data_IF_943228963782
#
_entry.id   IF_943228963782
#
_cell.length_a   1.000
_cell.length_b   1.000
_cell.length_c   1.000
_cell.angle_alpha   90.00
_cell.angle_beta   90.00
_cell.angle_gamma   90.00
#
_symmetry.space_group_name_H-M   'P 1'
#
loop_
_entity.id
_entity.type
_entity.pdbx_description
1 polymer ?
#
# COMPACT_ATOMS: atom_id res chain seq x y z
N UNK A 1 -4.28 18.74 3.68
CA UNK A 1 -5.53 18.31 3.90
C UNK A 1 -5.88 16.60 3.16
N UNK A 2 -4.96 16.06 2.11
CA UNK A 2 -5.02 14.64 2.43
C UNK A 2 -4.18 13.64 3.20
N UNK A 3 -3.01 14.65 4.06
CA UNK A 3 -2.58 13.95 4.84
C UNK A 3 -3.52 13.66 6.11
N UNK A 4 -4.15 14.74 6.73
CA UNK A 4 -5.01 14.74 7.63
C UNK A 4 -6.30 13.97 7.53
N UNK A 5 -7.16 13.14 6.11
CA UNK A 5 -8.10 12.11 5.74
C UNK A 5 -7.18 10.90 5.89
N UNK A 6 -6.20 10.75 5.71
CA UNK A 6 -5.48 9.54 5.23
C UNK A 6 -5.08 9.21 7.11
N UNK A 7 -4.51 9.84 7.88
CA UNK A 7 -4.30 9.92 9.14
C UNK A 7 -5.66 9.78 10.31
N UNK A 8 -6.53 10.59 9.87
CA UNK A 8 -7.84 10.18 10.49
C UNK A 8 -8.63 8.69 10.29
N UNK A 9 -8.64 8.23 8.90
CA UNK A 9 -8.56 6.73 7.96
C UNK A 9 -8.17 5.76 9.18
N UNK A 10 -6.59 6.24 9.26
CA UNK A 10 -5.90 4.91 9.66
C UNK A 10 -5.93 4.84 11.23
N UNK A 11 -6.59 6.36 12.25
CA UNK A 11 -6.97 6.21 13.79
C UNK A 11 -8.19 5.57 13.66
N UNK A 12 -9.20 5.69 12.51
CA UNK A 12 -10.90 5.50 12.63
C UNK A 12 -11.01 4.24 12.69
N UNK A 13 -10.91 4.34 11.29
CA UNK A 13 -11.19 2.85 10.53
C UNK A 13 -10.41 1.70 10.67
N UNK A 14 -9.01 1.68 10.20
CA UNK A 14 -8.24 0.87 9.78
C UNK A 14 -7.57 0.30 11.07
N UNK A 15 -7.61 1.08 12.26
CA UNK A 15 -7.61 0.59 13.30
C UNK A 15 -8.27 -0.56 13.85
N UNK A 16 -9.73 -0.45 13.30
CA UNK A 16 -10.55 -1.73 14.16
C UNK A 16 -10.34 -2.82 13.52
N UNK A 17 -9.60 -2.96 12.18
CA UNK A 17 -9.28 -3.92 11.75
C UNK A 17 -7.77 -4.67 12.18
N UNK A 18 -7.01 -3.63 13.00
CA UNK A 18 -5.71 -3.85 13.71
C UNK A 18 -4.55 -3.28 13.08
N UNK A 19 -4.61 -2.94 11.98
CA UNK A 19 -3.49 -2.01 11.25
C UNK A 19 -3.50 -0.81 12.49
N UNK A 20 -1.85 -0.64 12.09
CA UNK A 20 -1.20 0.19 13.04
C UNK A 20 -0.24 0.88 12.16
N UNK A 21 0.19 2.19 12.08
CA UNK A 21 0.90 3.38 11.32
C UNK A 21 2.30 2.34 11.66
N UNK A 22 3.22 2.11 10.41
CA UNK A 22 4.76 1.58 10.67
C UNK A 22 5.52 2.39 9.97
N UNK A 23 7.32 3.00 10.61
CA UNK A 23 8.26 3.18 9.44
C UNK A 23 8.42 2.22 8.21
N UNK A 24 7.75 2.70 6.92
CA UNK A 24 8.73 1.77 5.60
C UNK A 24 9.74 3.06 5.75
N UNK A 25 10.80 2.28 6.61
CA UNK A 25 12.14 3.51 5.31
C UNK A 25 12.34 2.73 4.39
N UNK A 26 11.72 2.81 3.17
CA UNK A 26 12.23 2.59 1.53
C UNK A 26 12.86 4.14 1.19
N UNK A 27 13.67 4.26 0.36
CA UNK A 27 14.22 5.18 0.15
C UNK A 27 13.61 5.90 -1.17
N UNK A 28 12.76 7.00 -1.02
CA UNK A 28 12.20 8.10 -1.64
C UNK A 28 11.78 9.19 -1.59
N UNK A 29 11.76 10.42 -2.37
CA UNK A 29 11.04 11.77 -1.93
C UNK A 29 9.37 11.60 -1.77
N UNK A 30 8.81 10.32 -2.21
CA UNK A 30 7.51 10.59 -1.64
C UNK A 30 7.38 10.88 -0.09
N UNK A 31 6.80 11.54 0.05
CA UNK A 31 5.59 11.67 1.75
C UNK A 31 4.88 10.25 1.40
N UNK A 32 5.24 9.77 2.50
CA UNK A 32 4.25 8.33 2.63
C UNK A 32 3.67 8.14 4.09
N UNK A 33 2.11 7.10 4.12
CA UNK A 33 2.12 6.88 5.64
C UNK A 33 2.14 5.41 5.58
N UNK A 34 2.61 4.61 6.06
CA UNK A 34 2.34 3.24 5.86
C UNK A 34 1.58 2.27 7.17
N UNK A 35 1.06 1.73 6.43
CA UNK A 35 0.44 0.90 8.19
C UNK A 35 0.41 -0.69 7.84
N UNK A 36 0.39 -1.75 8.66
CA UNK A 36 0.63 -2.73 8.97
C UNK A 36 -0.32 -3.45 10.21
N UNK A 37 -0.73 -4.65 9.98
CA UNK A 37 -1.56 -5.55 10.85
C UNK A 37 -0.52 -6.53 11.54
N UNK A 38 0.68 -6.43 11.09
CA UNK A 38 1.68 -7.62 10.90
C UNK A 38 1.67 -8.96 10.13
N UNK A 39 0.75 -8.44 8.92
CA UNK A 39 0.92 -9.40 7.36
C UNK A 39 2.00 -8.90 6.98
N UNK A 40 2.41 -9.90 6.04
CA UNK A 40 3.85 -9.85 5.41
C UNK A 40 3.51 -8.51 4.34
N UNK A 41 1.98 -7.90 3.71
CA UNK A 41 1.84 -6.73 3.03
C UNK A 41 1.85 -5.89 3.89
N UNK A 42 2.45 -4.63 3.72
CA UNK A 42 2.14 -3.46 4.15
C UNK A 42 1.46 -2.65 3.32
N UNK A 43 0.74 -1.85 3.48
CA UNK A 43 -0.42 -0.74 3.01
C UNK A 43 0.63 0.74 3.30
N UNK A 44 0.75 1.32 2.32
CA UNK A 44 1.47 2.41 2.26
C UNK A 44 0.70 3.21 0.97
N UNK A 45 0.06 4.47 1.69
CA UNK A 45 -0.73 5.21 0.99
C UNK A 45 0.51 6.81 0.46
N UNK A 46 0.52 7.28 -0.61
CA UNK A 46 1.27 8.20 -1.16
C UNK A 46 0.60 9.56 -1.32
N UNK A 47 1.27 10.24 -0.41
CA UNK A 47 0.81 11.73 -0.77
C UNK A 47 1.24 12.68 -1.35
N UNK A 48 2.17 12.73 -2.04
CA UNK A 48 3.21 13.41 -3.07
C UNK A 48 2.50 13.68 -4.26
N UNK A 49 1.02 13.92 -4.39
CA UNK A 49 0.49 14.16 -5.43
C UNK A 49 -0.08 12.90 -6.03
N UNK A 50 -1.39 12.96 -6.25
CA UNK A 50 -2.66 12.70 -7.39
C UNK A 50 -2.35 14.16 -8.45
N UNK A 51 -1.35 14.26 -9.16
CA UNK A 51 -1.60 15.75 -10.01
C UNK A 51 -2.82 15.79 -11.64
N UNK A 52 -2.40 14.40 -11.53
CA UNK A 52 -3.78 14.19 -12.36
C UNK A 52 -5.19 14.66 -13.21
N UNK A 53 -5.73 15.09 -11.44
CA UNK A 53 -6.86 15.32 -11.18
C UNK A 53 -7.17 16.53 -10.88
N UNK A 54 -7.71 17.32 -12.15
CA UNK A 54 -7.90 18.66 -11.71
C UNK A 54 -8.56 19.33 -10.15
N UNK A 55 -9.84 18.65 -10.47
CA UNK A 55 -10.93 18.55 -9.43
C UNK A 55 -11.00 17.53 -8.39
N UNK A 56 -10.67 18.06 -7.21
CA UNK A 56 -10.60 16.98 -6.00
C UNK A 56 -9.54 16.27 -6.06
N UNK A 57 -8.28 16.56 -7.12
CA UNK A 57 -7.24 15.70 -6.33
C UNK A 57 -6.89 14.93 -5.02
N UNK A 58 -7.15 15.98 -3.82
CA UNK A 58 -7.18 15.92 -2.42
C UNK A 58 -7.70 14.26 -2.10
N UNK A 59 -8.69 14.13 -2.53
CA UNK A 59 -9.89 12.94 -2.35
C UNK A 59 -8.87 11.89 -2.89
N UNK A 60 -8.42 11.57 -3.99
CA UNK A 60 -7.45 10.98 -4.60
C UNK A 60 -6.14 10.23 -4.00
N UNK A 61 -5.86 8.63 -3.94
CA UNK A 61 -4.55 8.30 -3.29
C UNK A 61 -4.31 7.47 -3.69
N UNK A 62 -2.70 7.36 -4.20
CA UNK A 62 -2.12 6.26 -4.99
C UNK A 62 -1.92 5.08 -3.37
N UNK A 63 -2.47 3.88 -3.51
CA UNK A 63 -2.06 2.54 -2.17
C UNK A 63 -1.12 1.74 -2.74
N UNK A 64 0.37 1.76 -2.14
CA UNK A 64 1.09 0.89 -2.95
C UNK A 64 0.97 -0.78 -1.61
N UNK A 65 0.44 -1.75 -2.10
CA UNK A 65 0.69 -2.95 -1.30
C UNK A 65 1.81 -3.76 -1.22
N UNK A 66 2.82 -3.30 -0.35
CA UNK A 66 3.90 -3.71 -0.43
C UNK A 66 4.39 -4.96 0.13
N UNK A 67 5.20 -5.75 -0.49
CA UNK A 67 5.81 -7.17 0.23
C UNK A 67 6.49 -6.64 1.46
N UNK A 68 6.73 -6.97 2.64
CA UNK A 68 7.55 -6.69 3.07
C UNK A 68 8.95 -6.89 3.55
N UNK A 69 9.37 -8.36 2.92
CA UNK A 69 10.23 -9.20 2.93
C UNK A 69 11.22 -8.56 1.14
N UNK A 70 12.37 -7.92 1.11
CA UNK A 70 13.11 -7.41 0.13
C UNK A 70 13.38 -8.56 -0.49
N UNK A 71 14.06 -8.40 -1.72
CA UNK A 71 14.81 -9.65 -2.68
C UNK A 71 14.12 -10.80 -2.95
N UNK A 72 12.85 -11.20 -2.54
CA UNK A 72 12.14 -12.09 -3.08
C UNK A 72 12.01 -12.18 -4.43
N UNK A 73 11.99 -13.86 -4.54
CA UNK A 73 11.65 -13.78 -5.92
C UNK A 73 9.89 -14.64 -5.84
N UNK A 74 9.23 -13.93 -7.15
CA UNK A 74 8.30 -14.21 -7.24
C UNK A 74 7.68 -14.64 -8.38
N UNK A 75 6.95 -15.89 -8.67
CA UNK A 75 6.37 -16.43 -10.10
C UNK A 75 6.49 -15.83 -11.15
N UNK A 76 6.53 -16.24 -11.60
CA UNK A 76 6.22 -15.47 -13.44
C UNK A 76 4.87 -14.88 -13.50
N UNK A 77 3.73 -15.63 -12.86
CA UNK A 77 2.53 -15.74 -12.86
C UNK A 77 1.96 -14.53 -12.40
N UNK A 78 2.65 -13.98 -11.67
CA UNK A 78 2.63 -12.69 -10.55
C UNK A 78 3.05 -11.21 -11.15
N UNK A 79 3.47 -11.46 -11.70
CA UNK A 79 4.81 -10.72 -12.32
C UNK A 79 3.34 -9.38 -13.34
N UNK A 80 2.51 -9.69 -13.22
CA UNK A 80 0.96 -9.08 -14.07
C UNK A 80 0.17 -8.04 -13.05
N UNK A 81 0.24 -8.56 -11.84
CA UNK A 81 -0.29 -8.08 -10.72
C UNK A 81 0.89 -7.17 -10.13
N UNK A 82 2.41 -7.90 -9.53
CA UNK A 82 3.10 -6.95 -8.58
C UNK A 82 4.20 -6.47 -10.03
N UNK A 83 4.47 -5.37 -9.36
CA UNK A 83 5.48 -4.49 -9.87
C UNK A 83 6.88 -4.33 -8.97
N UNK A 84 8.28 -4.20 -9.58
CA UNK A 84 9.29 -3.65 -9.05
C UNK A 84 9.31 -3.01 -8.06
N UNK A 85 9.43 -2.27 -7.17
CA UNK A 85 9.93 -1.20 -6.19
C UNK A 85 11.14 -1.41 -5.62
N UNK A 86 12.08 -0.54 -6.50
CA UNK A 86 13.58 -0.43 -6.33
C UNK A 86 14.23 0.68 -5.24
N UNK A 87 14.15 0.01 -3.97
CA UNK A 87 15.45 0.88 -2.58
C UNK A 87 16.79 1.30 -3.30
N UNK A 88 16.64 2.13 -4.11
CA UNK A 88 18.36 2.34 -4.60
C UNK A 88 19.64 2.64 -3.67
N UNK A 89 19.00 3.52 -2.37
CA UNK A 89 20.01 3.39 -0.99
C UNK A 89 20.54 2.20 -0.22
N UNK A 90 18.96 1.24 -0.12
CA UNK A 90 19.71 0.26 0.59
C UNK A 90 19.90 -0.98 -0.60
N UNK A 91 19.69 -0.92 -1.25
CA UNK A 91 19.95 -2.28 -2.57
C UNK A 91 18.96 -3.00 -2.19
N UNK A 92 17.51 -2.81 -2.05
CA UNK A 92 16.41 -3.61 -2.06
C UNK A 92 15.38 -3.57 -3.25
N UNK A 93 14.96 -5.14 -3.56
CA UNK A 93 14.04 -4.57 -4.36
C UNK A 93 12.74 -5.47 -3.72
N UNK A 94 11.83 -4.41 -3.39
CA UNK A 94 10.35 -5.13 -2.76
C UNK A 94 9.57 -5.31 -4.16
N UNK A 95 8.23 -5.94 -3.73
CA UNK A 95 7.49 -6.26 -4.99
C UNK A 95 6.21 -5.51 -4.79
N UNK A 96 5.64 -4.82 -5.12
CA UNK A 96 4.66 -3.87 -5.25
C UNK A 96 3.06 -3.93 -6.06
N UNK A 97 1.47 -4.07 -5.27
CA UNK A 97 1.05 -3.85 -6.03
C UNK A 97 -0.07 -2.08 -5.99
N UNK A 98 -0.36 -1.65 -6.64
CA UNK A 98 -0.19 -0.13 -6.65
C UNK A 98 -1.86 0.07 -7.57
N UNK A 99 -2.92 0.77 -6.69
CA UNK A 99 -3.74 1.41 -7.08
C UNK A 99 -3.95 2.47 -6.93
N UNK A 100 -5.29 3.65 -7.53
CA UNK A 100 -5.62 4.40 -7.00
C UNK A 100 -6.95 4.55 -6.63
N UNK A 101 -7.12 4.93 -5.25
CA UNK A 101 -7.80 4.85 -4.59
C UNK A 101 -8.96 6.23 -4.74
N UNK A 102 -10.51 6.45 -4.51
CA UNK A 102 -10.75 7.93 -3.51
C UNK A 102 -11.48 7.72 -2.55
N UNK A 103 -10.64 8.19 -1.63
CA UNK A 103 -11.04 8.47 -0.03
C UNK A 103 -11.81 9.14 0.57
N UNK A 104 -13.09 9.69 -0.25
CA UNK A 104 -13.96 10.56 0.19
C UNK A 104 -14.72 9.94 0.65
N UNK A 105 -15.36 8.56 0.21
CA UNK A 105 -16.50 7.78 1.03
C UNK A 105 -15.63 6.30 1.92
N UNK A 106 -15.63 7.02 3.29
CA UNK A 106 -13.85 6.69 3.73
C UNK A 106 -14.04 4.68 4.06
N UNK A 107 -15.42 4.74 4.05
CA UNK A 107 -15.50 3.33 5.12
C UNK A 107 -15.64 1.98 3.33
N UNK A 108 -15.95 2.96 2.56
CA UNK A 108 -15.92 2.20 1.14
C UNK A 108 -14.32 2.17 0.34
N UNK A 109 -13.86 3.12 0.81
CA UNK A 109 -12.16 3.34 0.79
C UNK A 109 -11.62 2.34 1.75
N UNK A 110 -11.73 2.40 3.01
CA UNK A 110 -11.16 1.57 3.66
C UNK A 110 -11.37 -0.35 3.17
N UNK A 111 -12.61 -0.70 3.37
CA UNK A 111 -13.01 -2.02 2.86
C UNK A 111 -12.56 -2.08 1.33
N UNK A 112 -12.79 -1.47 0.32
CA UNK A 112 -12.00 -1.97 -0.84
C UNK A 112 -10.49 -1.83 -0.68
N UNK A 113 -9.63 -1.24 0.35
CA UNK A 113 -8.24 -1.45 0.26
C UNK A 113 -7.69 -2.96 1.22
N UNK A 114 -8.76 -3.02 2.17
CA UNK A 114 -8.81 -4.66 3.09
C UNK A 114 -8.98 -5.65 1.73
N UNK A 115 -9.83 -5.73 1.38
CA UNK A 115 -10.47 -6.54 0.48
C UNK A 115 -9.42 -7.20 -0.65
N UNK A 116 -8.75 -5.87 -0.96
CA UNK A 116 -7.41 -6.24 -2.22
C UNK A 116 -5.87 -6.66 -1.63
N UNK A 117 -6.12 -6.02 0.19
CA UNK A 117 -4.72 -6.82 0.95
C UNK A 117 -5.12 -8.12 1.01
N UNK A 118 -6.32 -9.05 1.10
CA UNK A 118 -6.72 -9.89 1.17
C UNK A 118 -6.36 -10.76 0.29
N UNK A 119 -7.10 -10.57 -1.05
CA UNK A 119 -7.01 -11.12 -2.36
C UNK A 119 -5.31 -11.05 -2.64
N UNK A 120 -4.56 -10.32 -2.56
CA UNK A 120 -3.00 -10.60 -2.94
C UNK A 120 -2.52 -11.25 -2.01
N UNK A 121 -2.56 -11.41 -0.62
CA UNK A 121 -2.29 -12.31 0.46
C UNK A 121 -2.80 -13.81 -0.04
N UNK A 122 -4.33 -14.15 -0.37
CA UNK A 122 -4.52 -15.33 -0.92
C UNK A 122 -3.98 -15.72 -2.20
N UNK A 123 -3.02 -14.65 -2.96
CA UNK A 123 -2.45 -14.95 -4.53
C UNK A 123 -1.59 -15.39 -3.73
N UNK A 124 -0.88 -14.67 -3.39
CA UNK A 124 0.86 -14.88 -2.62
C UNK A 124 0.76 -16.72 -1.92
N UNK A 125 -0.25 -16.99 -1.29
CA UNK A 125 -0.31 -18.13 -0.34
C UNK A 125 -0.87 -19.34 -1.29
N UNK A 126 -1.27 -19.52 -2.69
CA UNK A 126 -1.99 -19.78 -3.81
C UNK A 126 -0.44 -20.41 -4.32
N UNK A 127 0.74 -19.64 -4.03
CA UNK A 127 2.06 -19.59 -5.03
C UNK A 127 3.14 -19.79 -3.98
N UNK A 128 3.00 -20.50 -2.91
CA UNK A 128 3.84 -20.18 -2.04
C UNK A 128 4.94 -19.63 -2.01
N UNK A 129 5.05 -18.38 -2.08
CA UNK A 129 5.79 -17.57 -2.25
C UNK A 129 6.42 -17.45 -0.64
N UNK A 130 7.64 -17.57 -0.40
CA UNK A 130 8.43 -17.39 0.97
C UNK A 130 8.64 -15.72 1.58
N UNK A 131 7.18 -15.48 2.18
CA UNK A 131 7.11 -14.40 3.06
C UNK A 131 7.87 -14.12 4.07
#
# INVERSE_FOLDING_TARGET
RRRALIEYLIREDFSRYGFKQVDLNISGDSERISISDDSPIIISFDISYASDYKEDAYTWCYVDFIINKPNIEIPDELKGTFTRYVDSKHKRIFWRHRMLTRIIDMDMAVEHIIKTRDKLLELLNEYDVEL
#
